data_IF_211505748623
#
_entry.id   IF_211505748623
#
_cell.length_a   1.000
_cell.length_b   1.000
_cell.length_c   1.000
_cell.angle_alpha   90.00
_cell.angle_beta   90.00
_cell.angle_gamma   90.00
#
_symmetry.space_group_name_H-M   'P 1'
#
loop_
_entity.id
_entity.type
_entity.pdbx_description
1 polymer ?
#
# COMPACT_ATOMS: atom_id res chain seq x y z
N UNK A 1 5.22 13.18 -20.98
CA UNK A 1 5.91 11.95 -20.86
C UNK A 1 6.83 11.26 -19.65
N UNK A 2 5.99 11.09 -18.75
CA UNK A 2 7.02 9.95 -17.47
C UNK A 2 5.52 9.12 -17.28
N UNK A 3 4.84 7.79 -17.31
CA UNK A 3 4.24 6.78 -16.63
C UNK A 3 3.88 6.57 -15.32
N UNK A 4 3.17 6.65 -14.59
CA UNK A 4 2.73 6.21 -13.40
C UNK A 4 3.65 6.14 -12.06
N UNK A 5 2.84 6.62 -10.93
CA UNK A 5 2.68 5.81 -9.60
C UNK A 5 4.47 6.17 -9.04
N UNK A 6 4.94 6.74 -8.71
CA UNK A 6 6.00 5.82 -7.58
C UNK A 6 5.82 5.08 -6.62
N UNK A 7 6.44 3.33 -7.06
CA UNK A 7 6.17 2.02 -6.47
C UNK A 7 6.28 2.47 -5.16
N UNK A 8 5.79 1.64 -4.30
CA UNK A 8 6.01 1.20 -2.89
C UNK A 8 7.43 0.21 -2.54
N UNK A 9 8.30 0.60 -3.59
CA UNK A 9 9.59 0.16 -3.75
C UNK A 9 10.73 0.89 -2.34
N UNK A 10 11.46 0.40 -2.03
CA UNK A 10 12.66 1.35 -1.39
C UNK A 10 14.13 0.66 -2.02
N UNK A 11 14.53 1.91 -1.90
CA UNK A 11 15.79 2.08 -2.76
C UNK A 11 17.15 1.93 -1.53
N UNK A 12 18.32 1.12 -2.30
CA UNK A 12 19.61 0.87 -1.84
C UNK A 12 19.48 0.56 -0.09
N UNK A 13 18.12 -0.62 -0.48
CA UNK A 13 17.61 -1.53 0.89
C UNK A 13 17.59 -3.16 0.15
N UNK A 14 18.43 -3.91 1.16
CA UNK A 14 17.45 -5.64 0.56
C UNK A 14 17.17 -6.07 2.01
N UNK A 15 16.21 -7.00 1.89
CA UNK A 15 15.74 -8.44 2.94
C UNK A 15 17.25 -9.17 3.40
N UNK A 16 17.37 -9.85 4.84
CA UNK A 16 18.56 -10.53 4.67
C UNK A 16 18.20 -11.77 5.06
N UNK A 17 16.76 -11.90 5.07
CA UNK A 17 16.08 -13.81 5.38
C UNK A 17 15.49 -13.99 3.85
N UNK A 18 16.34 -15.00 3.14
CA UNK A 18 15.44 -15.78 2.13
C UNK A 18 14.07 -16.72 2.34
N UNK A 19 13.56 -16.35 1.71
CA UNK A 19 12.32 -17.78 1.74
C UNK A 19 12.53 -18.86 1.58
N UNK A 20 12.51 -19.87 2.90
CA UNK A 20 13.32 -21.13 2.32
C UNK A 20 12.24 -21.90 0.53
N UNK A 21 13.14 -22.89 0.12
CA UNK A 21 12.82 -23.19 -0.82
C UNK A 21 12.70 -22.73 -2.57
N UNK A 22 12.91 -21.46 -2.06
CA UNK A 22 13.29 -20.15 -3.05
C UNK A 22 14.10 -19.30 -3.37
N UNK A 23 15.49 -20.06 -4.19
CA UNK A 23 16.54 -19.48 -4.31
C UNK A 23 16.59 -18.02 -5.16
N UNK A 24 17.60 -17.75 -5.12
CA UNK A 24 17.64 -16.39 -6.57
C UNK A 24 17.63 -16.95 -7.52
N UNK A 25 16.81 -16.16 -8.32
CA UNK A 25 16.33 -16.33 -9.72
C UNK A 25 16.74 -14.97 -10.63
N UNK A 26 16.82 -15.05 -11.99
CA UNK A 26 17.30 -13.81 -12.96
C UNK A 26 15.81 -13.51 -13.35
N UNK A 27 15.61 -12.15 -13.21
CA UNK A 27 14.21 -11.34 -13.50
C UNK A 27 14.75 -9.90 -13.86
N UNK A 28 14.28 -9.64 -14.88
CA UNK A 28 14.69 -8.25 -16.08
C UNK A 28 13.91 -7.00 -14.99
N UNK A 29 13.24 -7.49 -14.21
CA UNK A 29 12.84 -6.14 -13.52
C UNK A 29 12.47 -5.90 -12.28
N UNK A 30 12.57 -5.22 -11.05
CA UNK A 30 12.20 -4.85 -10.29
C UNK A 30 10.13 -5.63 -9.88
N UNK A 31 9.45 -5.12 -11.06
CA UNK A 31 8.34 -5.63 -11.07
C UNK A 31 8.03 -7.04 -11.30
N UNK A 32 8.73 -7.54 -12.39
CA UNK A 32 9.34 -9.36 -12.85
C UNK A 32 9.38 -9.77 -11.31
N UNK A 33 10.39 -9.21 -10.48
CA UNK A 33 10.66 -9.86 -8.94
C UNK A 33 9.60 -9.97 -8.15
N UNK A 34 8.61 -8.79 -8.45
CA UNK A 34 7.77 -8.48 -7.19
C UNK A 34 6.36 -9.69 -8.15
N UNK A 35 6.33 -9.77 -9.51
CA UNK A 35 5.33 -10.61 -9.80
C UNK A 35 5.55 -12.05 -9.14
N UNK A 36 6.51 -12.68 -8.81
CA UNK A 36 7.26 -13.55 -8.47
C UNK A 36 7.07 -14.12 -7.32
N UNK A 37 7.15 -12.95 -6.34
CA UNK A 37 6.64 -12.99 -4.85
C UNK A 37 5.02 -13.43 -4.81
N UNK A 38 4.57 -12.74 -5.62
CA UNK A 38 2.99 -13.07 -5.46
C UNK A 38 2.43 -14.03 -5.74
N UNK A 39 3.70 -15.05 -6.92
CA UNK A 39 2.76 -16.50 -7.20
C UNK A 39 3.60 -17.04 -6.17
N UNK A 40 4.22 -16.79 -4.94
CA UNK A 40 4.62 -17.55 -3.89
C UNK A 40 3.39 -17.55 -2.89
N UNK A 41 3.37 -18.98 -2.15
CA UNK A 41 2.83 -18.89 -0.86
C UNK A 41 3.78 -18.35 -0.09
N UNK A 42 3.65 -17.84 1.42
CA UNK A 42 4.67 -17.49 2.37
C UNK A 42 5.50 -16.38 1.28
N UNK A 43 5.97 -15.98 0.66
CA UNK A 43 6.49 -14.62 0.16
C UNK A 43 5.87 -13.30 0.70
N UNK A 44 6.10 -12.43 1.19
CA UNK A 44 5.80 -11.30 1.71
C UNK A 44 6.68 -9.70 1.17
N UNK A 45 7.51 -10.10 0.60
CA UNK A 45 9.06 -9.03 0.56
C UNK A 45 9.81 -9.47 -1.00
N UNK A 46 10.14 -8.88 -1.76
CA UNK A 46 11.13 -8.99 -2.66
C UNK A 46 12.59 -8.17 -2.10
N UNK A 47 13.54 -8.91 -3.06
CA UNK A 47 14.93 -7.77 -3.08
C UNK A 47 15.40 -8.00 -4.42
N UNK A 48 15.55 -7.23 -5.43
CA UNK A 48 15.99 -6.89 -6.37
C UNK A 48 17.48 -6.31 -6.65
N UNK A 49 18.60 -7.00 -7.65
CA UNK A 49 19.83 -6.28 -8.18
C UNK A 49 19.96 -6.05 -8.85
N UNK A 50 20.75 -4.80 -9.22
CA UNK A 50 21.23 -4.59 -10.76
C UNK A 50 21.72 -5.79 -11.82
N UNK A 51 22.09 -6.54 -11.39
CA UNK A 51 22.45 -7.94 -11.76
C UNK A 51 21.77 -8.70 -12.54
N UNK A 52 20.23 -8.47 -12.14
CA UNK A 52 18.92 -9.24 -12.71
C UNK A 52 18.97 -9.97 -11.13
N UNK A 53 19.11 -10.25 -10.44
CA UNK A 53 18.96 -10.84 -9.68
C UNK A 53 17.80 -10.70 -8.25
N UNK A 54 17.40 -11.29 -8.73
CA UNK A 54 15.78 -12.01 -7.64
C UNK A 54 15.94 -12.42 -6.60
N UNK A 55 15.61 -12.33 -5.11
CA UNK A 55 15.27 -13.09 -3.82
C UNK A 55 13.97 -12.56 -3.45
N UNK A 56 13.37 -13.82 -3.11
CA UNK A 56 11.84 -13.06 -2.07
C UNK A 56 12.07 -13.70 -0.61
N UNK A 57 11.49 -12.66 -0.10
CA UNK A 57 10.98 -12.85 1.68
C UNK A 57 10.28 -13.46 2.40
N UNK A 58 10.15 -14.02 3.34
CA UNK A 58 9.11 -14.24 4.05
C UNK A 58 8.83 -12.70 4.99
N UNK A 59 7.37 -13.24 5.88
CA UNK A 59 7.25 -11.88 6.46
C UNK A 59 8.20 -11.96 7.75
N UNK A 60 8.18 -10.26 7.99
CA UNK A 60 9.31 -10.36 9.26
C UNK A 60 10.89 -10.59 8.54
N UNK A 61 11.15 -10.43 7.17
CA UNK A 61 12.63 -10.03 7.02
C UNK A 61 12.94 -8.88 7.24
N UNK A 62 14.32 -9.27 7.81
CA UNK A 62 15.01 -7.76 8.70
C UNK A 62 15.23 -6.77 7.20
N UNK A 63 15.36 -5.57 6.87
CA UNK A 63 15.30 -4.98 6.02
C UNK A 63 16.79 -4.40 6.50
N UNK A 64 17.70 -4.24 5.43
CA UNK A 64 19.39 -3.48 5.76
C UNK A 64 19.69 -2.53 4.38
N UNK A 65 20.33 -1.29 4.95
CA UNK A 65 21.16 -1.03 3.95
C UNK A 65 21.90 -1.72 2.77
N UNK A 66 21.34 -1.74 1.58
CA UNK A 66 22.45 -2.60 0.40
C UNK A 66 22.34 -1.53 -0.78
N UNK A 67 23.48 -0.82 -1.08
CA UNK A 67 23.85 -0.36 -2.23
C UNK A 67 23.07 -0.68 -3.54
N UNK A 68 22.45 0.37 -4.56
CA UNK A 68 21.95 0.22 -6.01
C UNK A 68 21.10 -0.95 -5.80
N UNK A 69 20.29 -1.42 -4.42
CA UNK A 69 19.05 -2.59 -4.94
C UNK A 69 18.14 -1.64 -4.75
N UNK A 70 16.97 -2.51 -4.99
CA UNK A 70 15.65 -2.35 -4.80
C UNK A 70 15.16 -3.47 -4.61
N UNK A 71 14.19 -2.68 -3.34
CA UNK A 71 13.36 -4.00 -2.22
C UNK A 71 11.46 -3.52 -2.25
N UNK A 72 10.98 -4.38 -1.82
CA UNK A 72 9.52 -4.15 -1.54
C UNK A 72 8.65 -5.31 -1.34
N UNK A 73 7.33 -4.50 -1.03
CA UNK A 73 6.30 -5.74 -0.24
C UNK A 73 5.96 -6.28 -1.79
N UNK A 74 5.53 -7.46 -1.24
CA UNK A 74 4.71 -8.52 -2.04
C UNK A 74 3.51 -7.71 -3.03
N UNK A 75 2.69 -6.85 -2.70
CA UNK A 75 1.73 -6.12 -3.00
C UNK A 75 1.94 -4.92 -2.45
N UNK A 76 2.42 -3.07 -3.44
CA UNK A 76 2.06 -3.06 -2.75
C UNK A 76 0.78 -1.66 -3.07
N UNK A 77 -0.03 -1.93 -1.57
CA UNK A 77 -0.65 -1.13 -0.93
C UNK A 77 -0.33 0.38 -0.86
N UNK A 78 -1.08 0.67 -1.79
CA UNK A 78 -1.10 2.35 -1.28
C UNK A 78 -1.22 2.73 0.23
N UNK A 79 -0.37 3.01 1.02
CA UNK A 79 -0.79 3.32 2.85
C UNK A 79 -0.60 4.86 2.62
N UNK A 80 -2.17 4.69 2.26
CA UNK A 80 -3.37 6.33 2.57
C UNK A 80 -4.48 5.27 2.80
N UNK A 81 -4.97 4.26 2.96
CA UNK A 81 -6.34 3.69 2.96
C UNK A 81 -5.78 2.96 4.69
N UNK A 82 -6.35 3.72 6.18
CA UNK A 82 -6.94 3.46 7.26
C UNK A 82 -8.21 3.02 7.13
N UNK A 83 -8.67 1.44 6.94
CA UNK A 83 -9.81 1.21 7.06
C UNK A 83 -10.92 1.36 8.47
N UNK A 84 -11.99 1.91 8.08
CA UNK A 84 -13.22 2.33 9.20
C UNK A 84 -12.90 3.86 9.58
N UNK A 85 -12.11 4.88 9.10
CA UNK A 85 -12.46 5.90 9.75
C UNK A 85 -14.06 6.72 9.21
N UNK A 86 -14.68 7.07 10.07
CA UNK A 86 -15.67 8.05 10.31
C UNK A 86 -15.53 9.59 10.72
N UNK A 87 -15.36 10.52 9.83
CA UNK A 87 -15.44 11.99 10.69
C UNK A 87 -16.79 12.17 11.12
N UNK A 88 -16.94 11.92 11.94
CA UNK A 88 -18.25 12.99 12.78
C UNK A 88 -17.52 14.15 13.64
N UNK A 89 -16.94 14.88 13.39
CA UNK A 89 -16.57 16.35 13.73
C UNK A 89 -16.78 17.57 12.72
N UNK A 90 -17.72 17.39 12.39
CA UNK A 90 -17.86 19.25 11.23
C UNK A 90 -16.37 19.20 10.01
N UNK A 91 -15.74 18.21 9.72
CA UNK A 91 -14.57 18.05 8.62
C UNK A 91 -15.16 17.51 7.51
N UNK A 92 -16.07 17.43 7.08
CA UNK A 92 -16.82 16.58 5.69
C UNK A 92 -16.93 17.79 4.82
N UNK A 93 -16.79 17.51 3.76
CA UNK A 93 -16.67 18.50 2.95
C UNK A 93 -17.75 17.87 1.02
N UNK A 94 -18.51 18.44 2.27
CA UNK A 94 -19.89 17.92 1.28
C UNK A 94 -20.96 16.93 2.02
N UNK A 95 -21.46 16.30 0.83
CA UNK A 95 -22.53 14.85 1.12
C UNK A 95 -21.59 13.87 1.01
N UNK A 96 -22.25 12.95 1.11
CA UNK A 96 -21.47 11.43 0.77
C UNK A 96 -22.01 11.08 -0.73
N UNK A 97 -20.96 10.75 -1.69
CA UNK A 97 -21.53 10.35 -2.95
C UNK A 97 -21.04 8.91 -3.30
N UNK A 98 -21.79 8.39 -4.43
CA UNK A 98 -21.18 6.74 -4.83
C UNK A 98 -20.17 6.47 -5.52
N UNK A 99 -18.99 6.26 -5.64
CA UNK A 99 -18.30 5.94 -6.72
C UNK A 99 -17.85 4.48 -6.43
N UNK A 100 -17.29 4.03 -7.99
CA UNK A 100 -17.03 2.69 -8.19
C UNK A 100 -15.78 1.83 -7.62
N UNK A 101 -14.76 2.86 -7.13
CA UNK A 101 -13.80 2.07 -6.87
C UNK A 101 -13.37 3.10 -5.44
N UNK A 102 -12.73 2.62 -4.59
CA UNK A 102 -11.55 3.36 -3.71
C UNK A 102 -10.96 4.53 -4.44
N UNK A 103 -10.44 4.16 -5.44
CA UNK A 103 -9.38 5.42 -6.10
C UNK A 103 -9.98 6.54 -6.98
N UNK A 104 -11.27 6.10 -7.53
CA UNK A 104 -12.23 6.78 -7.54
C UNK A 104 -12.47 7.78 -6.28
N UNK A 105 -13.17 7.89 -5.35
CA UNK A 105 -12.79 8.02 -4.47
C UNK A 105 -11.68 9.08 -3.65
N UNK A 106 -10.36 8.67 -4.11
CA UNK A 106 -9.52 9.11 -3.61
C UNK A 106 -8.72 10.45 -4.49
N UNK A 107 -9.82 10.31 -6.16
CA UNK A 107 -9.34 10.89 -7.06
C UNK A 107 -10.07 11.89 -6.71
N UNK A 108 -11.43 11.97 -5.99
CA UNK A 108 -12.16 13.15 -5.61
C UNK A 108 -11.91 13.86 -4.35
N UNK A 109 -10.97 13.32 -3.57
CA UNK A 109 -10.51 14.04 -2.79
C UNK A 109 -9.27 14.80 -3.49
N UNK A 110 -8.80 14.16 -4.21
CA UNK A 110 -7.23 15.27 -4.55
C UNK A 110 -8.03 15.89 -5.38
N UNK A 111 -8.94 16.04 -6.17
CA UNK A 111 -9.67 17.26 -7.01
C UNK A 111 -10.67 18.40 -6.60
N UNK A 112 -10.65 17.96 -4.73
CA UNK A 112 -11.49 19.13 -4.09
C UNK A 112 -10.31 20.00 -3.29
N UNK A 113 -10.39 21.34 -3.32
CA UNK A 113 -9.13 21.95 -2.48
C UNK A 113 -10.13 21.73 -1.42
N UNK A 114 -8.88 21.42 -0.40
CA UNK A 114 -9.11 21.64 1.07
C UNK A 114 -9.31 20.22 2.02
N UNK A 115 -9.17 19.16 0.51
CA UNK A 115 -9.17 17.98 1.61
C UNK A 115 -7.92 17.08 1.77
N UNK A 116 -7.96 16.56 2.92
CA UNK A 116 -6.73 15.90 2.92
C UNK A 116 -7.13 13.92 3.29
N UNK A 117 -8.01 13.96 3.79
CA UNK A 117 -8.64 12.65 3.73
C UNK A 117 -9.84 12.33 3.21
N UNK A 118 -9.94 10.66 2.97
CA UNK A 118 -11.51 10.51 2.28
C UNK A 118 -12.03 8.88 2.96
N UNK A 119 -12.77 8.18 2.81
CA UNK A 119 -13.54 7.12 3.66
C UNK A 119 -14.37 6.93 2.48
N UNK A 120 -14.67 5.33 2.03
CA UNK A 120 -14.62 4.43 0.86
C UNK A 120 -15.45 2.89 1.31
N UNK A 121 -16.43 2.94 1.24
CA UNK A 121 -17.02 1.69 2.02
C UNK A 121 -17.28 0.94 1.10
N UNK A 122 -17.84 -0.69 1.40
CA UNK A 122 -18.14 -1.64 0.04
C UNK A 122 -19.50 -1.36 -0.65
N UNK A 123 -20.39 -0.58 -0.33
CA UNK A 123 -22.04 -0.43 -0.95
C UNK A 123 -21.56 1.16 -2.08
N UNK A 124 -20.33 1.19 -2.14
CA UNK A 124 -19.75 2.28 -3.13
C UNK A 124 -19.47 3.98 -2.33
N UNK A 125 -20.21 3.56 -1.10
CA UNK A 125 -20.06 5.14 -0.58
C UNK A 125 -18.66 5.83 -0.13
N UNK A 126 -18.49 6.73 -1.00
CA UNK A 126 -17.60 7.72 -0.67
C UNK A 126 -17.58 9.32 0.04
N UNK A 127 -16.50 8.66 1.45
CA UNK A 127 -16.84 10.82 1.89
C UNK A 127 -15.66 11.32 1.82
N UNK A 128 -14.89 12.74 2.24
CA UNK A 128 -14.21 13.50 1.94
C UNK A 128 -14.08 14.56 3.36
N UNK A 129 -12.90 14.79 3.71
CA UNK A 129 -12.47 15.64 4.71
C UNK A 129 -11.50 16.55 4.77
N UNK A 130 -11.73 17.44 5.91
CA UNK A 130 -10.40 18.53 5.64
C UNK A 130 -9.32 17.70 6.41
N UNK A 131 -8.33 19.15 6.29
CA UNK A 131 -7.09 18.70 7.40
C UNK A 131 -7.73 19.27 8.60
N UNK A 132 -7.57 18.35 9.82
CA UNK A 132 -7.46 18.59 11.15
C UNK A 132 -8.47 17.79 11.55
N UNK A 133 -9.31 17.00 10.71
CA UNK A 133 -9.88 16.10 11.00
C UNK A 133 -9.48 15.07 12.06
N UNK A 134 -10.17 15.22 13.12
CA UNK A 134 -10.16 14.25 14.86
C UNK A 134 -10.66 13.01 14.34
N UNK A 135 -9.42 11.72 14.09
CA UNK A 135 -9.69 10.71 14.30
C UNK A 135 -10.54 10.10 15.31
N UNK A 136 -12.29 9.84 15.26
CA UNK A 136 -12.83 8.71 15.91
C UNK A 136 -13.00 7.76 15.62
N UNK A 137 -12.62 6.60 16.59
CA UNK A 137 -13.07 5.22 15.57
C UNK A 137 -14.86 4.97 16.09
N UNK A 138 -15.13 4.66 15.21
CA UNK A 138 -16.54 4.11 14.80
C UNK A 138 -16.92 3.26 15.89
N UNK A 139 -18.13 3.73 16.52
CA UNK A 139 -18.66 3.17 17.97
C UNK A 139 -19.20 1.82 16.95
N UNK A 140 -19.20 0.87 16.91
CA UNK A 140 -19.66 -0.37 16.65
C UNK A 140 -20.40 -1.38 15.32
N UNK A 141 -19.74 -2.29 15.28
CA UNK A 141 -19.45 -3.81 15.80
C UNK A 141 -19.12 -4.94 14.85
N UNK A 142 -18.18 -5.53 15.23
CA UNK A 142 -17.59 -6.67 15.04
C UNK A 142 -16.85 -6.63 13.92
N UNK A 143 -15.59 -7.52 13.22
CA UNK A 143 -15.03 -8.27 14.06
C UNK A 143 -13.48 -8.03 14.31
N UNK A 144 -12.57 -7.40 15.27
CA UNK A 144 -11.07 -6.91 15.52
C UNK A 144 -10.51 -8.07 15.86
N UNK A 145 -9.02 -8.20 14.96
CA UNK A 145 -7.76 -7.97 15.59
C UNK A 145 -6.64 -7.16 15.77
N UNK A 146 -6.04 -6.85 16.74
CA UNK A 146 -5.82 -5.66 17.27
C UNK A 146 -4.16 -5.23 16.95
N UNK A 147 -3.65 -4.47 16.70
CA UNK A 147 -2.30 -3.95 17.16
C UNK A 147 -2.87 -2.77 18.29
#
# INVERSE_FOLDING_TARGET
>A
SAPEGVPCYQLNFAMEKDLEGHERVVRKTPEDCRARCKSIAGCSAFSWWPDMGCHVHPSGAPLRPHPNTVSGPKECVEECVKPLMDYDDGSEIGKRTEVATQADCKQRCVATHGCAYFSFWSDGGCHIFREGAALKAHKGHREHEKW
#
